data_IF_636857286534
#
_entry.id   IF_636857286534
#
_cell.length_a   1.000
_cell.length_b   1.000
_cell.length_c   1.000
_cell.angle_alpha   90.00
_cell.angle_beta   90.00
_cell.angle_gamma   90.00
#
_symmetry.space_group_name_H-M   'P 1'
#
loop_
_entity.id
_entity.type
_entity.pdbx_description
1 polymer ?
#
# COMPACT_ATOMS: atom_id res chain seq x y z
N UNK A 1 -45.11 -72.61 -21.78
CA UNK A 1 -44.38 -71.52 -22.60
C UNK A 1 -44.79 -70.41 -21.95
N UNK A 2 -45.25 -70.12 -20.72
CA UNK A 2 -45.19 -68.65 -20.33
C UNK A 2 -44.68 -68.43 -19.07
N UNK A 3 -43.69 -69.55 -18.55
CA UNK A 3 -43.13 -69.38 -17.05
C UNK A 3 -41.80 -69.44 -17.55
N UNK A 4 -40.94 -69.37 -18.70
CA UNK A 4 -40.13 -69.64 -19.01
C UNK A 4 -39.65 -67.94 -19.51
N UNK A 5 -40.43 -67.13 -20.08
CA UNK A 5 -40.27 -65.87 -20.21
C UNK A 5 -39.74 -65.04 -19.37
N UNK A 6 -40.71 -64.84 -18.11
CA UNK A 6 -40.91 -64.67 -16.76
C UNK A 6 -39.48 -64.95 -16.09
N UNK A 7 -38.75 -66.23 -16.20
CA UNK A 7 -37.33 -66.71 -15.74
C UNK A 7 -35.93 -65.87 -16.50
N UNK A 8 -36.22 -65.58 -17.73
CA UNK A 8 -35.67 -65.04 -18.63
C UNK A 8 -35.50 -63.28 -18.29
N UNK A 9 -36.40 -63.28 -17.44
CA UNK A 9 -36.50 -61.52 -17.60
C UNK A 9 -35.34 -61.04 -16.41
N UNK A 10 -36.02 -62.12 -15.01
CA UNK A 10 -35.49 -61.87 -13.63
C UNK A 10 -33.73 -61.93 -13.95
N UNK A 11 -33.15 -62.84 -14.82
CA UNK A 11 -31.57 -62.83 -14.89
C UNK A 11 -30.37 -61.60 -15.38
N UNK A 12 -31.45 -60.83 -16.06
CA UNK A 12 -30.92 -59.34 -16.62
C UNK A 12 -31.16 -58.38 -15.97
N UNK A 13 -32.22 -58.29 -15.32
CA UNK A 13 -32.10 -57.16 -14.31
C UNK A 13 -30.89 -57.02 -13.28
N UNK A 14 -30.35 -57.59 -12.73
CA UNK A 14 -28.74 -56.63 -12.67
C UNK A 14 -27.70 -56.49 -12.78
N UNK A 15 -27.68 -56.64 -14.22
CA UNK A 15 -27.01 -55.80 -15.76
C UNK A 15 -27.51 -54.60 -15.71
N UNK A 16 -28.76 -54.39 -15.89
CA UNK A 16 -28.78 -53.07 -16.48
C UNK A 16 -28.92 -51.91 -15.29
N UNK A 17 -29.45 -52.22 -13.77
CA UNK A 17 -29.02 -51.59 -12.93
C UNK A 17 -27.97 -50.95 -12.74
N UNK A 18 -26.57 -52.02 -12.57
CA UNK A 18 -25.62 -51.22 -12.22
C UNK A 18 -25.05 -50.41 -13.36
N UNK A 19 -25.67 -50.44 -14.62
CA UNK A 19 -24.97 -49.59 -15.81
C UNK A 19 -25.81 -48.11 -15.68
N UNK A 20 -26.69 -48.02 -15.24
CA UNK A 20 -27.12 -46.77 -15.23
C UNK A 20 -26.92 -45.92 -13.77
N UNK A 21 -26.32 -46.44 -12.93
CA UNK A 21 -25.87 -45.68 -11.55
C UNK A 21 -24.33 -45.40 -11.73
N UNK A 22 -23.98 -45.83 -12.64
CA UNK A 22 -22.02 -45.54 -12.36
C UNK A 22 -21.81 -44.05 -13.81
N UNK A 23 -22.68 -43.85 -14.58
CA UNK A 23 -22.73 -42.69 -15.24
C UNK A 23 -22.91 -41.17 -14.20
N UNK A 24 -24.02 -41.79 -13.61
CA UNK A 24 -24.87 -40.37 -12.27
C UNK A 24 -24.12 -39.98 -11.31
N UNK A 25 -23.00 -40.85 -11.17
CA UNK A 25 -22.08 -40.91 -9.80
C UNK A 25 -20.74 -40.43 -9.97
N UNK A 26 -20.72 -40.47 -11.20
CA UNK A 26 -19.11 -40.31 -12.17
C UNK A 26 -20.04 -38.39 -12.39
N UNK A 27 -20.49 -38.19 -13.12
CA UNK A 27 -21.16 -36.97 -13.20
C UNK A 27 -21.54 -36.07 -11.73
N UNK A 28 -21.75 -36.44 -10.63
CA UNK A 28 -21.56 -35.52 -9.94
C UNK A 28 -20.61 -35.71 -8.62
N UNK A 29 -19.12 -36.68 -9.15
CA UNK A 29 -17.37 -36.81 -9.14
C UNK A 29 -16.87 -35.41 -9.37
N UNK A 30 -17.33 -34.97 -11.25
CA UNK A 30 -16.77 -34.53 -11.86
C UNK A 30 -17.27 -33.30 -11.56
N UNK A 31 -18.68 -33.25 -11.07
CA UNK A 31 -19.69 -31.77 -10.46
C UNK A 31 -18.92 -30.98 -9.76
N UNK A 32 -18.45 -32.18 -8.38
CA UNK A 32 -17.93 -31.59 -7.07
C UNK A 32 -16.42 -30.82 -7.42
N UNK A 33 -15.69 -31.41 -8.25
CA UNK A 33 -14.42 -31.39 -8.30
C UNK A 33 -14.28 -29.98 -9.11
N UNK A 34 -15.69 -29.50 -10.26
CA UNK A 34 -15.42 -28.28 -10.97
C UNK A 34 -16.03 -26.94 -10.39
N UNK A 35 -16.62 -27.40 -9.46
CA UNK A 35 -17.23 -26.71 -8.53
C UNK A 35 -16.45 -26.52 -7.49
N UNK A 36 -15.56 -27.47 -6.84
CA UNK A 36 -14.27 -26.90 -5.89
C UNK A 36 -13.32 -26.26 -6.32
N UNK A 37 -12.89 -26.91 -7.94
CA UNK A 37 -12.32 -25.65 -8.87
C UNK A 37 -12.48 -24.33 -9.07
N UNK A 38 -13.42 -24.12 -9.25
CA UNK A 38 -14.77 -22.84 -9.54
C UNK A 38 -14.30 -21.84 -8.28
N UNK A 39 -14.99 -22.76 -7.52
CA UNK A 39 -15.06 -22.05 -5.72
C UNK A 39 -13.50 -21.16 -5.24
N UNK A 40 -12.49 -22.46 -5.92
CA UNK A 40 -11.27 -21.66 -5.35
C UNK A 40 -10.72 -20.73 -6.01
N UNK A 41 -10.86 -20.73 -7.68
CA UNK A 41 -10.27 -19.84 -8.70
C UNK A 41 -11.35 -18.27 -8.19
N UNK A 42 -12.24 -18.26 -7.72
CA UNK A 42 -13.30 -17.20 -7.02
C UNK A 42 -12.94 -16.91 -6.25
N UNK A 43 -12.15 -17.36 -5.13
CA UNK A 43 -11.44 -16.48 -3.57
C UNK A 43 -10.41 -16.06 -3.99
N UNK A 44 -9.31 -17.00 -5.14
CA UNK A 44 -8.61 -16.53 -5.29
C UNK A 44 -8.50 -14.80 -6.11
N UNK A 45 -9.25 -14.60 -6.96
CA UNK A 45 -9.91 -13.58 -7.55
C UNK A 45 -10.35 -12.34 -6.54
N UNK A 46 -11.17 -12.98 -5.67
CA UNK A 46 -11.88 -11.89 -4.83
C UNK A 46 -10.31 -11.18 -4.17
N UNK A 47 -9.29 -12.14 -3.93
CA UNK A 47 -7.94 -11.94 -2.76
C UNK A 47 -7.49 -10.97 -3.48
N UNK A 48 -7.29 -11.35 -5.02
CA UNK A 48 -6.51 -10.38 -5.48
C UNK A 48 -6.98 -8.93 -5.96
N UNK A 49 -8.51 -9.20 -5.66
CA UNK A 49 -8.96 -7.45 -5.66
C UNK A 49 -9.07 -6.89 -4.72
N UNK A 50 -8.78 -7.59 -3.70
CA UNK A 50 -9.09 -7.31 -2.29
C UNK A 50 -7.64 -6.22 -2.09
N UNK A 51 -6.44 -7.20 -2.26
CA UNK A 51 -5.13 -6.85 -2.05
C UNK A 51 -4.63 -5.39 -3.49
N UNK A 52 -5.50 -5.73 -4.68
CA UNK A 52 -5.26 -4.42 -5.17
C UNK A 52 -5.88 -3.32 -4.83
N UNK A 53 -7.20 -3.11 -4.19
CA UNK A 53 -7.84 -1.70 -3.61
C UNK A 53 -7.12 -1.48 -2.90
N UNK A 54 -6.61 -2.59 -1.29
CA UNK A 54 -5.56 -2.45 -0.60
C UNK A 54 -4.51 -1.35 -0.80
N UNK A 55 -3.77 -1.93 -2.04
CA UNK A 55 -2.60 -1.22 -2.70
C UNK A 55 -3.13 0.22 -2.84
N UNK A 56 -3.94 0.34 -3.86
CA UNK A 56 -4.85 1.64 -4.05
C UNK A 56 -4.98 3.09 -2.61
N UNK A 57 -5.57 2.48 -1.41
CA UNK A 57 -6.09 2.72 -0.12
C UNK A 57 -4.26 3.19 0.37
N UNK A 58 -3.97 2.32 0.08
CA UNK A 58 -2.37 2.61 0.45
C UNK A 58 -1.55 3.55 0.20
N UNK A 59 -1.53 3.87 -1.18
CA UNK A 59 -0.70 4.74 -2.00
C UNK A 59 -1.31 5.94 -1.87
N UNK A 60 -3.08 6.09 -1.85
CA UNK A 60 -3.57 7.17 -1.94
C UNK A 60 -3.42 7.91 -0.03
N UNK A 61 -3.27 7.23 0.90
CA UNK A 61 -3.06 7.18 2.17
C UNK A 61 -1.87 7.56 2.06
N UNK A 62 -0.39 7.17 1.75
CA UNK A 62 0.82 7.42 2.00
C UNK A 62 1.32 9.12 0.99
N UNK A 63 0.19 9.14 -0.63
CA UNK A 63 0.26 10.22 -0.85
C UNK A 63 0.03 11.71 -0.37
N UNK A 64 -1.38 11.19 0.68
CA UNK A 64 -1.82 11.83 1.23
C UNK A 64 -0.39 12.63 2.70
N UNK A 65 0.11 11.99 3.11
CA UNK A 65 0.89 11.76 4.37
C UNK A 65 2.43 12.50 3.59
N UNK A 66 2.37 12.08 2.45
CA UNK A 66 3.45 13.26 1.96
C UNK A 66 3.08 14.36 1.64
N UNK A 67 1.96 14.73 0.92
CA UNK A 67 1.81 15.97 0.86
C UNK A 67 1.82 17.11 1.93
N UNK A 68 1.29 16.23 3.36
CA UNK A 68 1.64 17.23 4.16
C UNK A 68 2.61 17.18 5.16
N UNK A 69 3.45 15.99 5.04
CA UNK A 69 5.27 16.62 5.73
C UNK A 69 5.40 17.52 4.50
N UNK A 70 5.53 17.61 3.54
CA UNK A 70 6.25 18.60 2.20
C UNK A 70 5.29 20.11 2.63
N UNK A 71 4.15 20.25 2.94
CA UNK A 71 3.98 21.46 3.32
C UNK A 71 4.08 21.87 4.51
N UNK A 72 4.44 20.86 5.71
CA UNK A 72 4.95 20.97 7.11
C UNK A 72 6.32 21.46 6.75
N UNK A 73 6.85 20.73 5.89
CA UNK A 73 8.37 21.29 6.02
C UNK A 73 8.47 22.70 5.20
N UNK A 74 8.11 22.85 4.17
CA UNK A 74 7.89 24.36 3.91
C UNK A 74 7.36 25.38 4.66
N UNK A 75 6.53 25.05 5.75
CA UNK A 75 6.32 26.03 6.55
C UNK A 75 7.36 26.29 7.59
N UNK A 76 7.87 25.09 7.89
CA UNK A 76 8.94 25.28 8.74
C UNK A 76 10.54 25.57 7.93
N UNK A 77 10.55 25.64 6.88
CA UNK A 77 11.65 26.30 6.23
C UNK A 77 11.54 28.03 5.93
N UNK A 78 10.22 28.56 5.77
CA UNK A 78 9.45 29.47 5.72
C UNK A 78 10.16 30.72 7.37
N UNK A 79 9.72 29.87 8.33
CA UNK A 79 9.71 30.32 10.12
C UNK A 79 11.13 30.26 10.13
N UNK A 80 12.48 29.46 9.59
CA UNK A 80 13.79 29.03 9.70
C UNK A 80 14.04 30.86 9.29
N UNK A 81 13.75 30.99 7.85
CA UNK A 81 14.74 31.97 6.93
C UNK A 81 13.71 33.59 8.38
N UNK A 82 12.45 33.55 8.74
CA UNK A 82 12.16 34.65 9.80
C UNK A 82 13.07 34.39 10.91
N UNK A 83 13.11 33.54 11.55
CA UNK A 83 13.99 33.59 12.38
C UNK A 83 15.61 33.82 12.29
N UNK A 84 16.13 33.05 11.11
CA UNK A 84 17.69 33.95 10.70
C UNK A 84 17.52 35.21 10.50
N UNK A 85 16.69 35.93 10.04
CA UNK A 85 16.33 37.30 9.37
C UNK A 85 16.67 37.95 10.83
N UNK A 86 15.33 37.47 12.28
CA UNK A 86 15.81 37.84 13.26
C UNK A 86 16.82 37.99 14.72
N UNK A 87 17.78 36.90 13.81
CA UNK A 87 18.95 36.67 14.64
C UNK A 87 19.98 37.52 14.12
N UNK A 88 19.81 37.43 12.66
CA UNK A 88 20.80 38.65 12.16
C UNK A 88 20.70 40.24 13.14
N UNK A 89 19.60 40.73 12.75
CA UNK A 89 19.39 41.91 13.29
C UNK A 89 19.70 41.79 14.81
N UNK A 90 19.51 40.61 15.69
CA UNK A 90 20.05 40.90 17.10
C UNK A 90 21.27 40.85 17.04
N UNK A 91 22.07 40.25 16.33
CA UNK A 91 23.18 39.99 16.25
C UNK A 91 24.07 41.92 15.91
N UNK A 92 23.58 41.87 14.90
CA UNK A 92 23.72 43.70 14.55
C UNK A 92 23.55 44.54 15.32
N UNK A 93 22.69 44.25 16.41
CA UNK A 93 22.19 45.68 17.50
C UNK A 93 23.14 44.94 18.90
N UNK A 94 23.69 43.64 18.83
CA UNK A 94 24.61 43.14 19.66
C UNK A 94 26.22 44.26 19.46
N UNK A 95 26.43 44.10 18.10
CA UNK A 95 27.68 44.33 17.84
C UNK A 95 27.58 46.43 17.73
N UNK A 96 26.36 46.65 17.55
CA UNK A 96 27.08 47.85 17.96
C UNK A 96 26.50 48.64 19.15
N UNK A 97 26.16 47.59 19.80
CA UNK A 97 25.86 48.15 21.43
C UNK A 97 27.58 47.71 21.89
N UNK A 98 28.30 47.02 21.53
CA UNK A 98 29.36 46.69 21.90
C UNK A 98 30.59 47.77 21.47
N UNK A 99 29.91 48.43 20.57
CA UNK A 99 31.47 48.99 19.64
C UNK A 99 30.46 50.75 20.33
N UNK A 100 29.67 51.21 20.57
CA UNK A 100 29.44 52.31 21.33
C UNK A 100 29.28 52.38 23.00
N UNK A 101 30.71 51.73 23.66
CA UNK A 101 30.54 52.01 24.68
C UNK A 101 29.05 51.39 25.72
N UNK A 102 28.22 51.28 25.16
CA UNK A 102 26.74 51.12 26.23
C UNK A 102 26.86 50.29 27.56
N UNK A 103 26.02 50.83 28.22
CA UNK A 103 26.22 50.08 29.47
C UNK A 103 26.27 48.44 29.46
N UNK A 104 27.10 47.69 30.56
CA UNK A 104 27.40 46.62 30.26
C UNK A 104 26.00 45.74 30.87
N UNK A 105 24.95 45.88 31.55
CA UNK A 105 23.75 45.98 31.36
C UNK A 105 22.62 46.18 30.22
N UNK A 106 23.31 46.30 29.32
CA UNK A 106 21.99 46.68 27.82
C UNK A 106 23.32 45.25 26.90
N UNK A 107 24.61 45.36 27.13
CA UNK A 107 25.13 44.13 26.46
C UNK A 107 24.69 42.47 26.64
N UNK A 108 24.68 42.64 28.13
CA UNK A 108 24.10 41.46 28.48
C UNK A 108 22.78 40.91 28.55
N UNK A 109 21.67 41.95 28.72
CA UNK A 109 20.63 41.41 28.19
C UNK A 109 20.69 41.15 26.70
N UNK A 110 21.43 41.38 25.54
CA UNK A 110 21.17 41.64 24.01
C UNK A 110 22.09 40.39 23.69
N UNK A 111 23.30 40.08 24.22
CA UNK A 111 23.55 38.59 24.17
C UNK A 111 22.64 37.81 25.13
N UNK A 112 21.61 37.49 26.15
CA UNK A 112 21.24 36.68 26.06
C UNK A 112 19.79 36.59 25.41
N UNK A 113 19.20 37.45 24.66
CA UNK A 113 18.14 37.66 23.40
C UNK A 113 18.94 36.98 22.22
N UNK A 114 20.18 37.10 22.35
CA UNK A 114 20.96 36.42 20.51
C UNK A 114 21.38 34.96 21.21
N UNK A 115 20.99 34.63 21.86
CA UNK A 115 21.51 33.19 22.64
C UNK A 115 20.14 32.47 22.58
N UNK A 116 19.44 33.04 22.89
CA UNK A 116 18.03 32.21 23.09
C UNK A 116 17.13 32.49 21.44
N UNK A 117 17.65 33.59 20.53
CA UNK A 117 17.46 33.35 19.37
C UNK A 117 17.90 32.44 18.66
N UNK A 118 19.04 32.13 18.48
CA UNK A 118 20.15 31.14 18.25
C UNK A 118 19.39 29.63 18.64
N UNK A 119 19.25 29.67 19.79
CA UNK A 119 18.65 28.28 20.21
C UNK A 119 17.38 28.00 19.57
N UNK A 120 16.41 28.99 19.29
CA UNK A 120 15.26 29.05 18.64
C UNK A 120 15.59 28.13 17.09
N UNK A 121 16.54 28.79 16.30
CA UNK A 121 16.82 28.64 14.89
C UNK A 121 16.95 27.14 14.94
N UNK A 122 18.43 26.72 16.05
CA UNK A 122 18.86 25.27 15.80
C UNK A 122 17.50 24.26 16.04
N UNK A 123 16.36 24.42 17.12
CA UNK A 123 15.33 24.09 17.03
C UNK A 123 14.57 23.87 15.87
N UNK A 124 14.48 24.73 15.14
CA UNK A 124 13.55 24.88 13.80
C UNK A 124 14.21 23.94 12.80
N UNK A 125 15.72 24.27 12.85
CA UNK A 125 16.57 23.56 11.99
C UNK A 125 16.58 21.65 11.90
N UNK A 126 16.64 21.01 13.50
CA UNK A 126 16.54 20.06 13.57
C UNK A 126 14.87 19.59 13.32
N UNK A 127 13.84 20.31 13.61
CA UNK A 127 12.47 20.07 12.96
C UNK A 127 12.42 19.70 11.40
N UNK A 128 12.68 20.58 11.13
CA UNK A 128 13.00 20.48 9.26
C UNK A 128 13.93 19.34 9.00
N UNK A 129 15.05 19.07 9.42
CA UNK A 129 15.41 17.73 9.28
C UNK A 129 15.09 16.81 9.39
N UNK A 130 14.03 16.09 10.88
CA UNK A 130 13.41 15.26 11.06
C UNK A 130 12.77 14.94 10.19
N UNK A 131 11.55 16.14 9.49
CA UNK A 131 10.52 16.50 8.52
C UNK A 131 11.37 15.94 7.28
N UNK A 132 12.63 16.37 6.87
CA UNK A 132 12.93 16.02 5.52
C UNK A 132 13.10 14.14 5.54
N UNK A 133 13.80 13.50 6.37
CA UNK A 133 13.67 12.29 6.61
C UNK A 133 12.77 11.46 6.59
N UNK A 134 11.38 12.31 6.74
CA UNK A 134 9.88 11.89 7.34
C UNK A 134 9.66 11.69 5.33
N UNK A 135 10.12 12.94 4.74
CA UNK A 135 9.95 12.65 3.67
C UNK A 135 10.33 11.82 2.39
N UNK A 136 11.51 11.68 3.13
CA UNK A 136 12.08 10.53 2.02
C UNK A 136 11.46 9.14 2.28
N UNK A 137 11.80 8.79 3.79
CA UNK A 137 10.78 7.65 3.66
C UNK A 137 9.72 7.30 3.35
N UNK A 138 8.44 8.44 3.42
CA UNK A 138 7.43 8.03 2.20
C UNK A 138 7.17 7.94 1.05
N UNK A 139 8.19 9.13 0.39
CA UNK A 139 8.83 9.04 -0.97
C UNK A 139 9.06 7.25 -1.42
N UNK A 140 10.44 6.57 -0.56
CA UNK A 140 10.42 5.42 -0.78
C UNK A 140 9.26 4.01 -0.46
N UNK A 141 8.36 4.53 0.55
CA UNK A 141 7.39 3.67 0.82
C UNK A 141 6.85 3.23 -0.29
N UNK A 142 6.63 5.16 -0.99
CA UNK A 142 5.22 4.95 -1.91
C UNK A 142 5.90 4.13 -3.77
N UNK A 143 7.14 4.21 -3.50
CA UNK A 143 7.98 3.86 -4.57
C UNK A 143 7.76 2.16 -4.37
N UNK A 144 7.87 1.65 -3.91
CA UNK A 144 7.89 0.31 -3.13
C UNK A 144 6.16 0.02 -3.65
N UNK A 145 5.19 0.86 -2.67
CA UNK A 145 4.20 -0.19 -2.98
C UNK A 145 3.61 0.34 -4.48
N UNK A 146 3.73 1.31 -5.04
CA UNK A 146 3.70 1.30 -6.48
C UNK A 146 4.47 -0.21 -7.30
N UNK A 147 5.49 -0.20 -6.98
CA UNK A 147 5.71 -1.48 -7.71
C UNK A 147 5.47 -2.70 -7.24
N UNK A 148 4.67 -3.08 -6.29
CA UNK A 148 4.23 -4.03 -6.02
C UNK A 148 2.85 -4.33 -6.63
N UNK A 149 2.33 -3.01 -6.38
CA UNK A 149 0.29 -2.89 -7.42
C UNK A 149 1.01 -3.05 -8.67
N UNK A 150 2.13 -2.41 -9.38
CA UNK A 150 2.35 -3.20 -10.80
C UNK A 150 2.62 -4.49 -11.24
N UNK A 151 3.23 -5.24 -9.97
CA UNK A 151 3.43 -6.60 -10.46
C UNK A 151 2.32 -6.90 -9.92
N UNK A 152 1.58 -7.23 -9.35
CA UNK A 152 0.15 -7.61 -9.17
C UNK A 152 -0.59 -8.07 -10.09
N UNK A 153 -0.74 -6.64 -10.62
CA UNK A 153 -1.26 -6.06 -12.18
C UNK A 153 -0.96 -6.90 -13.22
N UNK A 154 0.71 -7.22 -13.39
CA UNK A 154 1.18 -7.95 -14.61
C UNK A 154 0.73 -9.44 -14.19
N UNK A 155 1.01 -10.15 -12.79
CA UNK A 155 0.44 -11.28 -12.38
C UNK A 155 -1.22 -11.36 -13.16
N UNK A 156 -2.03 -10.53 -13.02
CA UNK A 156 -3.07 -10.76 -13.16
C UNK A 156 -3.41 -10.52 -14.82
N UNK A 157 -2.93 -10.02 -15.20
CA UNK A 157 -3.03 -10.04 -17.38
C UNK A 157 -2.44 -11.31 -17.55
N UNK A 158 -1.50 -11.59 -17.10
CA UNK A 158 -0.65 -12.92 -17.47
C UNK A 158 -1.71 -14.08 -17.20
N UNK A 159 -2.29 -14.21 -16.23
CA UNK A 159 -3.08 -15.11 -16.24
C UNK A 159 -4.43 -15.24 -16.60
N UNK A 160 -4.98 -14.06 -17.37
CA UNK A 160 -5.74 -13.48 -18.48
C UNK A 160 -5.33 -14.22 -19.67
N UNK A 161 -4.66 -14.26 -20.38
CA UNK A 161 -3.84 -13.98 -21.27
C UNK A 161 -4.13 -15.86 -21.32
N UNK A 162 -3.12 -16.51 -20.18
CA UNK A 162 -2.87 -17.94 -20.18
C UNK A 162 -4.55 -18.79 -20.35
N UNK A 163 -5.55 -18.34 -19.85
CA UNK A 163 -6.69 -18.81 -19.54
C UNK A 163 -7.72 -18.45 -20.88
N UNK A 164 -7.10 -17.70 -21.88
CA UNK A 164 -7.84 -17.14 -22.95
C UNK A 164 -7.54 -18.39 -24.15
N UNK A 165 -5.73 -18.72 -24.29
CA UNK A 165 -5.30 -19.71 -24.79
C UNK A 165 -5.71 -20.49 -24.86
N UNK A 166 -5.77 -21.52 -23.32
CA UNK A 166 -6.35 -22.99 -23.00
C UNK A 166 -7.61 -22.52 -23.64
N UNK A 167 -8.58 -21.86 -23.61
CA UNK A 167 -10.05 -22.24 -24.09
C UNK A 167 -10.32 -22.03 -25.38
N UNK A 168 -9.15 -21.42 -26.38
CA UNK A 168 -8.97 -21.58 -27.81
C UNK A 168 -8.04 -22.66 -27.86
N UNK A 169 -7.29 -23.48 -27.34
CA UNK A 169 -7.10 -24.70 -27.65
C UNK A 169 -7.53 -25.53 -27.58
N UNK A 170 -8.70 -25.55 -26.96
CA UNK A 170 -9.20 -27.08 -26.37
C UNK A 170 -10.71 -27.22 -27.22
N UNK A 171 -10.73 -26.27 -27.97
CA UNK A 171 -11.87 -26.73 -29.06
C UNK A 171 -11.45 -27.24 -30.46
#
# INVERSE_FOLDING_TARGET
>A
MKAHLLLLLLTIAPFAASAQFSSAQRQMNMSNNIVRQQNQMSLQIQRQQRDLANYSSMLATTENKLRTAEKKNEKLSRKLKEKQADLALKQERLSNLKNNNSPEKNITTAEKKTTEAEKKVRETNTKIQTTASQITALKSELEATKKEQEALKAKKEEKKRLKKEKKEAGE
#
